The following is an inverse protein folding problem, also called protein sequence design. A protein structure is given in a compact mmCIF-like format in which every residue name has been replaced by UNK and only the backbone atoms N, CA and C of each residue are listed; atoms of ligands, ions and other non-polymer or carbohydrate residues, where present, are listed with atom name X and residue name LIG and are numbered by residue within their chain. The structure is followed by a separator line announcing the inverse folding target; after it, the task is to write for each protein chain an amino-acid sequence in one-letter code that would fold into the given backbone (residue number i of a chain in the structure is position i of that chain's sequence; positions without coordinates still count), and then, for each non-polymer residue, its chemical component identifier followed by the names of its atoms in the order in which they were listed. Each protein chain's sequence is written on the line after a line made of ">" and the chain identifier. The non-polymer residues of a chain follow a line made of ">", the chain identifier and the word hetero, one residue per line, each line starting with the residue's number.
data_IF_807058323875
#
_entry.id   IF_807058323875
#
_cell.length_a   1.000
_cell.length_b   1.000
_cell.length_c   1.000
_cell.angle_alpha   90.00
_cell.angle_beta   90.00
_cell.angle_gamma   90.00
#
_symmetry.space_group_name_H-M   'P 1'
#
loop_
_entity.id
_entity.type
_entity.pdbx_description
1 polymer ?
#
# COMPACT_ATOMS: atom_id res chain seq x y z
N UNK A 1 -42.44 -21.86 -58.48
CA UNK A 1 -44.08 -21.80 -58.14
C UNK A 1 -44.72 -21.38 -56.90
N UNK A 2 -45.33 -19.88 -57.07
CA UNK A 2 -45.42 -19.26 -56.05
C UNK A 2 -45.37 -18.69 -54.93
N UNK A 3 -45.01 -17.26 -55.16
CA UNK A 3 -45.28 -15.79 -54.70
C UNK A 3 -46.64 -15.70 -53.76
N UNK A 4 -46.61 -15.15 -52.80
CA UNK A 4 -47.72 -15.17 -51.93
C UNK A 4 -47.02 -13.61 -50.74
N UNK A 5 -47.40 -12.29 -51.17
CA UNK A 5 -47.48 -11.03 -51.07
C UNK A 5 -48.67 -11.09 -50.16
N UNK A 6 -47.79 -10.59 -48.84
CA UNK A 6 -49.19 -10.28 -47.41
C UNK A 6 -48.49 -8.83 -47.20
N UNK A 7 -49.55 -8.10 -47.23
CA UNK A 7 -49.56 -6.49 -47.04
C UNK A 7 -49.25 -5.89 -45.34
N UNK A 8 -49.01 -5.11 -45.43
CA UNK A 8 -49.17 -4.30 -43.66
C UNK A 8 -50.51 -3.69 -43.58
N UNK A 9 -50.93 -3.20 -42.25
CA UNK A 9 -51.14 -1.62 -42.49
C UNK A 9 -50.74 -1.11 -41.52
N UNK A 10 -50.37 0.43 -41.79
CA UNK A 10 -50.03 0.78 -40.61
C UNK A 10 -51.00 1.23 -39.68
N UNK A 11 -50.72 1.58 -38.19
CA UNK A 11 -51.33 2.40 -37.43
C UNK A 11 -50.62 3.32 -36.78
N UNK A 12 -51.08 4.91 -36.93
CA UNK A 12 -50.76 6.18 -36.29
C UNK A 12 -51.33 6.35 -34.72
N UNK A 13 -50.45 5.75 -33.77
CA UNK A 13 -50.76 6.29 -32.45
C UNK A 13 -50.23 8.14 -32.45
N UNK A 14 -50.45 8.90 -32.42
CA UNK A 14 -50.62 10.01 -31.98
C UNK A 14 -49.81 9.94 -30.61
N UNK A 15 -49.02 10.62 -30.08
CA UNK A 15 -48.23 10.53 -28.32
C UNK A 15 -48.44 12.34 -28.11
N UNK A 16 -49.37 12.56 -27.40
CA UNK A 16 -49.74 14.18 -27.14
C UNK A 16 -48.15 13.94 -25.88
N UNK A 17 -47.22 15.31 -26.42
CA UNK A 17 -46.00 15.46 -25.71
C UNK A 17 -46.32 16.78 -24.31
N UNK A 18 -46.35 15.96 -23.00
CA UNK A 18 -46.68 17.25 -21.75
C UNK A 18 -45.23 17.88 -21.60
N UNK A 19 -44.96 18.66 -22.15
CA UNK A 19 -43.82 19.35 -21.85
C UNK A 19 -44.51 20.07 -20.20
N UNK A 20 -43.85 19.49 -19.39
CA UNK A 20 -43.89 20.43 -17.73
C UNK A 20 -42.33 21.17 -18.17
N UNK A 21 -42.40 22.75 -18.27
CA UNK A 21 -42.00 23.48 -17.77
C UNK A 21 -41.86 23.71 -16.38
N UNK A 22 -40.59 23.32 -15.31
CA UNK A 22 -40.47 23.24 -14.04
C UNK A 22 -40.21 24.91 -14.52
N UNK A 23 -40.53 26.30 -14.17
CA UNK A 23 -40.35 27.50 -13.52
C UNK A 23 -39.54 27.02 -12.03
N UNK A 24 -38.29 27.09 -12.24
CA UNK A 24 -37.77 27.13 -10.38
C UNK A 24 -38.51 28.54 -10.01
N UNK A 25 -38.95 28.52 -9.13
CA UNK A 25 -38.96 30.04 -8.38
C UNK A 25 -38.15 30.04 -7.65
N UNK A 26 -37.00 31.23 -7.75
CA UNK A 26 -35.80 31.33 -6.99
C UNK A 26 -36.77 32.47 -6.04
N UNK A 27 -36.55 32.21 -4.84
CA UNK A 27 -36.98 32.76 -3.71
C UNK A 27 -36.00 34.38 -3.17
N UNK A 28 -36.86 35.17 -4.49
CA UNK A 28 -35.88 36.69 -3.93
C UNK A 28 -36.13 37.53 -2.42
N UNK A 29 -36.65 36.79 -1.06
CA UNK A 29 -36.30 37.22 -0.66
C UNK A 29 -35.06 37.64 0.37
N UNK A 30 -34.27 36.21 0.01
CA UNK A 30 -33.08 36.40 0.39
C UNK A 30 -31.86 37.75 -0.38
N UNK A 31 -32.40 37.95 -1.51
CA UNK A 31 -31.60 39.38 -2.44
C UNK A 31 -32.11 40.39 -1.42
N UNK A 32 -33.05 40.82 -1.03
CA UNK A 32 -33.85 42.34 -0.61
C UNK A 32 -33.26 42.32 1.31
N UNK A 33 -32.24 41.45 1.34
CA UNK A 33 -32.09 41.87 3.00
C UNK A 33 -30.79 42.59 3.16
N UNK A 34 -31.32 43.93 3.82
CA UNK A 34 -29.68 44.59 4.04
C UNK A 34 -29.40 44.33 4.79
N UNK A 35 -27.51 44.06 4.42
CA UNK A 35 -26.80 43.50 5.45
C UNK A 35 -26.27 44.68 6.78
N UNK A 36 -27.14 44.29 7.84
CA UNK A 36 -26.85 45.09 8.91
C UNK A 36 -25.55 45.08 9.54
N UNK A 37 -24.20 45.73 9.65
CA UNK A 37 -22.98 45.56 10.07
C UNK A 37 -23.22 45.05 11.43
N UNK A 38 -22.70 44.02 11.50
CA UNK A 38 -22.72 43.79 13.03
C UNK A 38 -22.13 44.67 14.18
N UNK A 39 -22.85 45.28 15.61
CA UNK A 39 -22.69 46.10 16.53
C UNK A 39 -20.66 45.84 16.28
N UNK A 40 -19.70 46.77 16.47
CA UNK A 40 -18.49 46.61 17.24
C UNK A 40 -18.68 46.57 18.10
N UNK A 41 -18.16 45.77 18.87
CA UNK A 41 -18.27 45.12 20.08
C UNK A 41 -17.23 45.95 21.30
N UNK A 42 -17.10 47.04 21.63
CA UNK A 42 -16.60 48.24 22.47
C UNK A 42 -16.39 47.51 23.40
N UNK A 43 -15.32 47.15 23.41
CA UNK A 43 -14.59 46.66 25.17
C UNK A 43 -15.02 47.33 26.19
N UNK A 44 -15.95 46.90 27.25
CA UNK A 44 -16.07 47.48 28.29
C UNK A 44 -15.05 47.70 29.07
N UNK A 45 -14.97 49.55 29.63
CA UNK A 45 -14.24 50.32 30.26
C UNK A 45 -14.01 49.45 31.52
N UNK A 46 -13.02 48.38 32.20
CA UNK A 46 -12.59 47.80 32.79
C UNK A 46 -11.12 48.06 33.39
N UNK A 47 -10.68 47.72 34.18
CA UNK A 47 -9.69 48.54 35.04
C UNK A 47 -8.71 46.98 34.34
N UNK A 48 -7.76 47.48 32.92
CA UNK A 48 -6.80 45.90 32.51
C UNK A 48 -5.77 45.57 33.67
N UNK A 49 -5.49 44.24 33.56
CA UNK A 49 -4.46 43.74 34.82
C UNK A 49 -3.11 44.35 34.46
N UNK A 50 -2.59 44.73 34.76
CA UNK A 50 -1.30 45.55 34.49
C UNK A 50 -0.44 43.69 33.94
N UNK A 51 0.29 43.70 33.02
CA UNK A 51 0.60 42.67 33.03
C UNK A 51 2.22 42.85 33.82
N UNK A 52 2.70 42.32 34.46
CA UNK A 52 4.41 42.86 34.86
C UNK A 52 5.11 42.85 34.37
N UNK A 53 5.87 44.00 34.16
CA UNK A 53 6.80 44.34 33.52
C UNK A 53 8.32 43.17 33.90
N UNK A 54 8.30 41.91 32.72
CA UNK A 54 9.78 42.00 32.74
C UNK A 54 10.75 42.56 32.46
N UNK A 55 11.18 43.34 33.31
CA UNK A 55 12.76 43.60 32.91
C UNK A 55 13.50 42.88 31.93
N UNK A 56 14.21 43.56 30.57
CA UNK A 56 14.95 42.87 29.85
C UNK A 56 16.15 41.91 30.35
N UNK A 57 16.10 40.69 30.70
CA UNK A 57 17.40 39.97 31.46
C UNK A 57 17.35 39.22 29.94
N UNK A 58 18.43 38.76 29.92
CA UNK A 58 19.34 37.08 28.86
C UNK A 58 17.91 36.51 28.44
N UNK A 59 17.97 36.10 27.79
CA UNK A 59 17.74 34.84 26.51
C UNK A 59 17.77 33.69 27.45
N UNK A 60 17.25 32.67 28.15
CA UNK A 60 17.75 31.39 28.91
C UNK A 60 15.78 31.41 29.22
N UNK A 61 15.45 30.50 28.32
CA UNK A 61 14.27 29.05 28.98
C UNK A 61 12.69 29.81 29.01
N UNK A 62 12.64 29.61 27.78
CA UNK A 62 11.12 29.50 27.88
C UNK A 62 10.90 28.00 27.88
N UNK A 63 10.09 27.60 29.16
CA UNK A 63 9.71 26.43 29.14
C UNK A 63 9.05 26.01 27.67
N UNK A 64 9.74 25.24 27.61
CA UNK A 64 8.91 24.24 26.14
C UNK A 64 7.68 23.56 26.58
N UNK A 65 6.57 23.78 26.03
CA UNK A 65 5.29 22.99 26.32
C UNK A 65 5.58 21.95 26.39
N UNK A 66 5.17 20.74 27.95
CA UNK A 66 5.62 19.31 27.51
C UNK A 66 5.50 18.52 26.81
N UNK A 67 6.26 18.46 26.49
CA UNK A 67 6.16 16.93 25.16
C UNK A 67 5.35 15.70 26.04
N UNK A 68 4.37 16.36 25.69
CA UNK A 68 3.75 15.01 26.19
C UNK A 68 4.19 13.32 25.59
N UNK A 69 4.55 13.18 25.86
CA UNK A 69 5.48 11.48 25.44
C UNK A 69 4.69 10.80 25.65
N UNK A 70 4.48 10.09 24.27
CA UNK A 70 3.76 8.77 24.05
C UNK A 70 4.22 7.88 25.31
N UNK A 71 3.57 7.26 25.99
CA UNK A 71 3.46 5.98 26.92
C UNK A 71 3.94 4.66 26.27
N UNK A 72 4.92 4.51 27.00
CA UNK A 72 5.53 2.90 26.04
C UNK A 72 4.05 1.73 26.27
N UNK A 73 4.30 0.97 25.41
CA UNK A 73 3.33 -0.13 25.03
C UNK A 73 2.91 -0.82 26.15
N UNK A 74 1.82 -1.47 26.52
CA UNK A 74 1.82 -2.27 27.84
C UNK A 74 0.27 -3.40 27.02
N UNK A 75 1.05 -5.10 27.09
CA UNK A 75 0.29 -5.76 26.24
C UNK A 75 0.20 -5.59 24.65
N UNK A 76 -1.26 -5.76 24.36
CA UNK A 76 -1.29 -5.44 22.86
C UNK A 76 -1.88 -3.71 22.89
N UNK A 77 -1.72 -3.04 23.56
CA UNK A 77 -2.32 -1.53 24.21
C UNK A 77 -0.71 -1.14 23.55
N UNK A 78 -1.20 0.10 22.51
CA UNK A 78 -0.23 0.99 21.61
C UNK A 78 -0.89 2.06 21.91
N UNK A 79 -0.39 3.09 22.51
CA UNK A 79 -0.68 4.50 22.67
C UNK A 79 -0.65 5.27 21.84
N UNK A 80 0.07 5.08 20.85
CA UNK A 80 0.84 6.13 19.18
C UNK A 80 -0.64 5.67 18.18
N UNK A 81 -1.10 6.89 17.92
CA UNK A 81 -2.34 6.63 16.93
C UNK A 81 -2.24 6.89 15.95
N UNK A 82 -0.88 6.84 15.65
CA UNK A 82 -0.55 5.86 14.01
C UNK A 82 -0.60 4.31 14.26
N UNK A 83 -0.46 4.06 15.14
CA UNK A 83 -0.70 2.10 15.47
C UNK A 83 -1.71 2.08 15.32
N UNK A 84 -2.58 0.98 13.88
CA UNK A 84 -3.95 0.65 14.01
C UNK A 84 -3.90 -0.74 14.40
N UNK A 85 -2.77 -1.37 14.37
CA UNK A 85 -2.74 -2.42 14.76
C UNK A 85 -2.14 -3.31 15.74
N UNK A 86 -2.12 -4.13 16.34
CA UNK A 86 -1.18 -4.70 17.41
C UNK A 86 -0.96 -6.17 17.55
N UNK A 87 0.04 -6.86 18.18
CA UNK A 87 -0.03 -8.48 18.65
C UNK A 87 -0.04 -9.17 17.72
N UNK A 88 0.50 -8.88 16.38
CA UNK A 88 0.84 -9.81 15.12
C UNK A 88 1.51 -10.55 14.90
N UNK A 89 1.87 -11.41 14.21
CA UNK A 89 3.00 -12.30 13.77
C UNK A 89 3.49 -11.87 12.36
N UNK A 90 4.94 -11.10 12.75
CA UNK A 90 5.70 -10.78 11.36
C UNK A 90 4.66 -10.44 9.88
N UNK A 91 4.14 -9.26 10.23
CA UNK A 91 3.52 -8.75 9.20
C UNK A 91 3.63 -8.84 7.54
N UNK A 92 4.07 -9.47 7.01
CA UNK A 92 4.74 -9.35 5.45
C UNK A 92 4.05 -8.76 4.29
N UNK A 93 2.87 -8.76 4.39
CA UNK A 93 2.17 -7.70 3.43
C UNK A 93 0.98 -7.34 3.96
N UNK A 94 0.57 -6.15 3.31
CA UNK A 94 -0.61 -5.31 3.78
C UNK A 94 -1.89 -5.47 2.31
N UNK A 95 -3.25 -5.55 2.15
CA UNK A 95 -3.83 -5.31 1.54
C UNK A 95 -4.73 -3.98 2.08
N UNK A 96 -4.63 -2.77 1.66
CA UNK A 96 -5.69 -1.56 2.17
C UNK A 96 -6.89 -1.73 1.76
N UNK A 97 -8.04 -1.67 2.42
CA UNK A 97 -9.15 -1.87 2.27
C UNK A 97 -9.81 -0.49 1.59
N UNK A 98 -10.80 -0.63 0.66
CA UNK A 98 -11.02 0.71 0.29
C UNK A 98 -11.74 1.84 1.14
N UNK A 99 -11.54 2.66 0.92
CA UNK A 99 -11.80 3.82 2.01
C UNK A 99 -13.78 4.04 2.02
N UNK A 100 -13.76 3.66 3.38
CA UNK A 100 -15.64 4.04 3.45
C UNK A 100 -15.86 5.52 4.12
N UNK A 101 -15.29 5.67 4.25
CA UNK A 101 -15.25 7.11 5.18
C UNK A 101 -14.60 7.18 6.64
N UNK A 102 -14.74 5.21 6.74
CA UNK A 102 -14.58 5.02 7.97
C UNK A 102 -12.48 5.13 8.33
N UNK A 103 -12.32 4.60 10.04
CA UNK A 103 -10.75 4.79 10.39
C UNK A 103 -9.97 3.52 8.66
N UNK A 104 -8.89 4.11 8.69
CA UNK A 104 -8.30 3.07 8.07
C UNK A 104 -8.33 1.69 8.05
N UNK A 105 -8.55 1.00 7.00
CA UNK A 105 -8.39 -0.71 7.62
C UNK A 105 -7.53 -1.52 6.26
N UNK A 106 -7.01 -2.64 6.57
CA UNK A 106 -6.47 -3.48 5.63
C UNK A 106 -6.63 -4.77 6.22
N UNK A 107 -6.59 -5.54 5.22
CA UNK A 107 -5.75 -6.79 5.42
C UNK A 107 -4.32 -7.63 5.34
N UNK A 108 -3.83 -7.79 7.14
CA UNK A 108 -2.45 -8.14 7.26
C UNK A 108 -2.29 -9.88 7.04
N UNK A 109 -1.54 -10.32 6.37
CA UNK A 109 -0.52 -11.07 6.40
C UNK A 109 0.34 -11.64 7.13
N UNK A 110 0.35 -12.82 7.87
CA UNK A 110 1.30 -13.13 8.93
C UNK A 110 2.12 -14.23 7.96
N UNK A 111 3.19 -14.08 8.08
CA UNK A 111 4.32 -14.83 7.35
C UNK A 111 4.12 -16.55 8.07
N UNK A 112 4.64 -16.24 8.93
CA UNK A 112 4.79 -17.69 9.62
C UNK A 112 3.68 -18.66 9.79
N UNK A 113 2.52 -17.87 10.77
CA UNK A 113 1.22 -18.67 10.79
C UNK A 113 -0.05 -18.75 9.66
N UNK A 114 0.54 -17.93 8.35
CA UNK A 114 -0.42 -17.90 7.28
C UNK A 114 -1.55 -17.59 7.78
N UNK A 115 -2.30 -16.82 8.50
CA UNK A 115 -3.23 -16.06 8.93
C UNK A 115 -3.31 -14.65 8.52
N UNK A 116 -4.50 -14.36 7.58
CA UNK A 116 -5.31 -13.20 7.14
C UNK A 116 -5.94 -12.43 8.02
N UNK A 117 -5.54 -11.41 8.87
CA UNK A 117 -6.42 -10.62 9.89
C UNK A 117 -6.86 -9.50 8.82
N UNK A 118 -8.23 -9.12 9.03
CA UNK A 118 -8.59 -7.64 8.80
C UNK A 118 -7.83 -6.99 9.84
N UNK A 119 -7.36 -5.77 9.94
CA UNK A 119 -7.13 -4.60 11.03
C UNK A 119 -7.65 -3.40 10.59
N UNK A 120 -7.55 -2.92 12.12
CA UNK A 120 -8.48 -1.39 11.55
C UNK A 120 -8.25 -0.90 13.37
N UNK A 121 -8.13 0.66 13.43
CA UNK A 121 -7.95 1.60 14.47
C UNK A 121 -9.03 1.65 14.78
N UNK A 122 -8.80 1.18 16.45
CA UNK A 122 -9.43 1.32 17.90
C UNK A 122 -10.88 -0.60 17.42
N UNK A 123 -10.23 -0.73 16.95
CA UNK A 123 -10.32 -2.89 16.42
C UNK A 123 -9.38 -4.18 16.67
N UNK A 124 -10.38 -5.13 17.76
CA UNK A 124 -9.31 -6.45 17.63
C UNK A 124 -9.05 -7.05 16.51
N UNK A 125 -8.13 -7.10 16.19
CA UNK A 125 -7.42 -8.10 14.65
C UNK A 125 -8.21 -9.54 14.55
N UNK A 126 -8.97 -9.29 13.43
CA UNK A 126 -10.20 -10.35 13.22
C UNK A 126 -9.84 -11.21 12.28
N UNK A 127 -9.46 -12.29 12.29
CA UNK A 127 -9.12 -13.63 11.43
C UNK A 127 -9.76 -14.03 10.36
N UNK A 128 -9.53 -13.39 9.24
CA UNK A 128 -10.28 -13.96 8.04
C UNK A 128 -10.63 -15.32 7.58
N UNK A 129 -8.66 -15.39 7.39
CA UNK A 129 -8.35 -17.03 6.64
C UNK A 129 -7.04 -17.32 7.34
N UNK A 130 -7.32 -18.51 7.60
CA UNK A 130 -5.61 -19.38 7.63
C UNK A 130 -5.29 -20.24 6.54
N UNK A 131 -4.04 -19.77 5.94
CA UNK A 131 -3.60 -20.55 4.61
C UNK A 131 -2.61 -21.77 5.30
N UNK A 132 -2.50 -23.04 4.55
CA UNK A 132 -1.51 -24.17 5.18
C UNK A 132 0.03 -23.15 3.99
N UNK A 133 0.93 -22.73 5.53
CA UNK A 133 2.02 -22.24 4.76
C UNK A 133 3.62 -23.13 5.23
N UNK A 134 4.55 -23.53 4.45
CA UNK A 134 5.98 -23.57 4.73
C UNK A 134 6.59 -22.72 5.01
N UNK A 135 7.10 -22.03 6.27
CA UNK A 135 7.71 -20.92 6.48
C UNK A 135 9.20 -21.27 6.19
N UNK A 136 9.87 -22.04 5.80
CA UNK A 136 11.56 -22.45 6.49
C UNK A 136 11.97 -21.52 5.37
N UNK A 137 12.84 -20.87 5.90
CA UNK A 137 13.62 -19.99 5.36
C UNK A 137 12.99 -18.38 5.07
N UNK A 138 12.91 -17.93 4.01
CA UNK A 138 12.17 -16.74 3.02
C UNK A 138 10.87 -17.24 2.98
N UNK A 139 10.36 -18.41 2.95
CA UNK A 139 8.59 -19.31 2.85
C UNK A 139 7.65 -18.13 3.79
N UNK A 140 6.87 -19.17 3.17
CA UNK A 140 5.21 -18.63 4.11
C UNK A 140 3.91 -17.79 3.51
N UNK A 141 3.61 -16.96 4.28
CA UNK A 141 2.50 -16.36 3.35
C UNK A 141 3.62 -14.76 3.37
N UNK A 142 3.95 -14.40 1.71
CA UNK A 142 4.93 -13.51 1.36
C UNK A 142 3.75 -12.28 0.41
N UNK A 143 2.52 -12.72 0.29
CA UNK A 143 2.07 -11.30 -0.85
C UNK A 143 0.72 -11.46 -0.32
N UNK A 144 0.05 -10.28 -1.01
CA UNK A 144 -1.68 -9.68 -0.49
C UNK A 144 -1.68 -9.05 -1.40
N UNK A 145 -3.07 -9.13 -2.15
CA UNK A 145 -3.72 -8.25 -2.94
C UNK A 145 -5.47 -8.30 -2.86
N UNK A 146 -5.99 -7.44 -3.02
CA UNK A 146 -7.56 -7.48 -3.35
C UNK A 146 -7.81 -7.34 -4.74
N UNK A 147 -8.46 -7.94 -4.84
CA UNK A 147 -8.81 -8.21 -6.35
C UNK A 147 -9.01 -6.92 -7.00
N UNK A 148 -9.46 -7.06 -8.94
CA UNK A 148 -9.48 -5.31 -9.54
C UNK A 148 -10.92 -5.34 -8.89
N UNK A 149 -11.78 -5.83 -8.92
CA UNK A 149 -13.18 -5.93 -8.62
C UNK A 149 -14.19 -6.00 -7.00
N UNK A 150 -12.75 -6.34 -6.29
CA UNK A 150 -13.06 -6.06 -5.24
C UNK A 150 -14.65 -5.80 -3.92
N UNK A 151 -14.85 -4.65 -4.52
CA UNK A 151 -15.92 -4.35 -4.37
C UNK A 151 -17.08 -5.07 -4.56
N UNK A 152 -17.34 -6.01 -5.76
CA UNK A 152 -18.21 -6.72 -6.20
C UNK A 152 -17.79 -8.05 -5.70
N UNK A 153 -16.39 -8.72 -5.71
CA UNK A 153 -16.26 -10.06 -5.37
C UNK A 153 -15.87 -10.26 -4.40
N UNK A 154 -15.31 -9.27 -3.60
CA UNK A 154 -14.37 -9.87 -2.14
C UNK A 154 -13.47 -10.97 -2.58
N UNK A 155 -12.93 -10.90 -3.76
CA UNK A 155 -11.87 -11.61 -3.75
C UNK A 155 -10.05 -11.20 -3.60
N UNK A 156 -9.48 -11.81 -2.72
CA UNK A 156 -8.68 -11.54 -2.18
C UNK A 156 -7.78 -12.81 -2.91
N UNK A 157 -5.98 -12.36 -3.39
CA UNK A 157 -5.63 -13.46 -4.04
C UNK A 157 -4.30 -13.18 -2.54
N UNK A 158 -3.56 -14.65 -2.91
CA UNK A 158 -2.24 -14.35 -1.63
C UNK A 158 -1.26 -15.59 -2.06
N UNK A 159 0.34 -14.95 -2.07
CA UNK A 159 1.38 -15.59 -2.55
C UNK A 159 1.72 -16.74 -1.35
N UNK A 160 1.89 -17.69 -0.81
CA UNK A 160 2.24 -18.46 -0.37
C UNK A 160 3.36 -19.73 -1.16
N UNK A 161 4.32 -20.09 0.04
CA UNK A 161 5.22 -21.52 0.57
C UNK A 161 4.64 -22.38 0.59
N UNK A 162 4.10 -23.78 -0.13
CA UNK A 162 3.43 -24.77 0.09
C UNK A 162 4.70 -25.85 0.45
N UNK A 163 4.17 -27.32 0.66
CA UNK A 163 5.04 -28.16 1.08
C UNK A 163 5.92 -28.59 -0.56
N UNK A 164 5.13 -28.14 -1.86
CA UNK A 164 5.84 -28.71 -2.88
C UNK A 164 6.08 -28.15 -3.66
N UNK A 165 5.49 -26.45 -3.25
CA UNK A 165 6.07 -25.26 -4.75
C UNK A 165 5.83 -23.86 -3.52
N UNK A 166 6.13 -22.73 -4.36
CA UNK A 166 5.02 -21.31 -4.29
C UNK A 166 3.80 -21.29 -4.98
N UNK A 167 2.83 -20.73 -4.71
CA UNK A 167 1.79 -20.53 -5.52
C UNK A 167 1.25 -19.53 -5.13
N UNK A 168 0.47 -19.19 -6.13
CA UNK A 168 -1.21 -17.96 -5.96
C UNK A 168 -2.44 -18.44 -5.25
N UNK A 169 -3.06 -18.14 -4.17
CA UNK A 169 -4.26 -19.13 -3.75
C UNK A 169 -5.42 -17.69 -4.16
N UNK A 170 -6.89 -17.97 -4.30
CA UNK A 170 -7.37 -16.70 -4.20
C UNK A 170 -8.72 -17.49 -2.92
N UNK A 171 -9.29 -16.64 -2.52
CA UNK A 171 -10.22 -17.19 -1.54
C UNK A 171 -11.32 -15.57 -1.57
N UNK A 172 -12.24 -15.65 -0.95
CA UNK A 172 -13.34 -14.62 -0.02
C UNK A 172 -13.24 -15.04 1.07
N UNK A 173 -13.89 -14.04 2.61
CA UNK A 173 -14.13 -14.42 3.81
C UNK A 173 -14.99 -15.47 3.76
N UNK A 174 -14.48 -16.66 4.66
CA UNK A 174 -15.63 -18.04 5.15
C UNK A 174 -15.30 -18.99 3.70
N UNK A 175 -14.50 -18.94 2.67
CA UNK A 175 -14.92 -19.81 2.07
C UNK A 175 -12.98 -20.89 2.13
N UNK A 176 -13.09 -21.98 1.50
CA UNK A 176 -12.08 -22.50 1.09
C UNK A 176 -10.80 -21.62 0.03
N UNK A 177 -9.70 -21.67 0.35
CA UNK A 177 -8.64 -21.24 -0.66
C UNK A 177 -8.83 -21.85 -1.68
N UNK A 178 -8.40 -21.62 -3.12
CA UNK A 178 -8.27 -22.34 -4.46
C UNK A 178 -7.36 -21.82 -5.08
N UNK A 179 -6.38 -22.82 -5.62
CA UNK A 179 -5.41 -22.23 -5.89
C UNK A 179 -5.35 -22.05 -7.72
N UNK A 180 -4.69 -20.49 -7.55
CA UNK A 180 -4.92 -19.84 -9.32
C UNK A 180 -4.02 -20.56 -10.05
N UNK A 181 -2.49 -20.05 -9.13
CA UNK A 181 -1.45 -19.99 -10.25
C UNK A 181 -0.47 -21.78 -9.12
N UNK A 182 -0.34 -22.47 -9.61
CA UNK A 182 1.09 -23.39 -9.29
C UNK A 182 2.21 -23.77 -9.39
N UNK A 183 2.92 -24.36 -9.53
CA UNK A 183 4.13 -24.80 -9.83
C UNK A 183 5.24 -23.92 -9.95
N UNK A 184 4.98 -23.11 -9.50
CA UNK A 184 6.07 -21.86 -9.17
C UNK A 184 7.30 -22.30 -8.45
N UNK A 185 8.51 -22.65 -9.12
CA UNK A 185 9.67 -23.15 -8.16
C UNK A 185 9.70 -23.11 -6.68
N UNK A 186 9.70 -23.59 -6.00
CA UNK A 186 10.43 -23.29 -4.51
C UNK A 186 11.90 -24.08 -4.39
N UNK A 187 12.69 -23.44 -3.37
CA UNK A 187 14.55 -23.51 -3.15
C UNK A 187 14.19 -23.49 -1.37
N UNK A 188 15.47 -23.90 -1.25
CA UNK A 188 16.14 -23.33 0.49
C UNK A 188 15.59 -22.00 0.77
N UNK A 189 15.65 -21.11 -0.37
CA UNK A 189 15.77 -20.00 -0.11
C UNK A 189 15.17 -19.67 -1.53
N UNK A 190 14.84 -17.88 -1.48
CA UNK A 190 14.41 -17.44 -2.43
C UNK A 190 13.04 -17.15 -3.21
N UNK A 191 12.05 -17.89 -1.51
CA UNK A 191 10.91 -18.24 -2.03
C UNK A 191 9.67 -17.02 -1.84
N UNK A 192 10.44 -16.08 -1.47
CA UNK A 192 9.40 -14.45 -1.49
C UNK A 192 8.68 -14.51 -2.93
N UNK A 193 7.18 -13.87 -2.68
CA UNK A 193 6.49 -13.41 -3.76
C UNK A 193 5.77 -12.52 -3.17
N UNK A 194 5.88 -11.41 -4.04
CA UNK A 194 4.64 -10.05 -3.90
C UNK A 194 3.41 -10.08 -5.24
N UNK A 195 2.33 -9.95 -4.48
CA UNK A 195 1.35 -9.56 -5.33
C UNK A 195 0.59 -8.32 -5.26
N UNK A 196 0.31 -7.75 -6.40
CA UNK A 196 -0.27 -6.55 -6.61
C UNK A 196 -1.34 -6.06 -7.79
N UNK A 197 -2.61 -5.41 -7.81
CA UNK A 197 -3.21 -5.40 -8.91
C UNK A 197 -2.54 -4.15 -9.92
N UNK A 198 -2.55 -4.45 -11.54
CA UNK A 198 -2.23 -4.09 -12.40
C UNK A 198 -2.58 -2.43 -12.61
N UNK A 199 -3.71 -2.17 -11.92
CA UNK A 199 -4.61 -1.39 -12.47
C UNK A 199 -5.51 -1.36 -13.63
N UNK A 200 -5.89 -2.48 -13.91
CA UNK A 200 -5.72 -2.34 -15.70
C UNK A 200 -6.44 -4.03 -15.75
N UNK A 201 -7.30 -4.48 -14.94
CA UNK A 201 -7.66 -5.65 -14.56
C UNK A 201 -6.97 -6.89 -14.32
N UNK A 202 -5.73 -7.16 -14.28
CA UNK A 202 -4.94 -8.04 -14.62
C UNK A 202 -3.97 -7.81 -12.92
N UNK A 203 -3.37 -9.16 -12.26
CA UNK A 203 -2.54 -9.17 -10.80
C UNK A 203 -0.74 -9.44 -11.73
N UNK A 204 -0.49 -8.79 -11.02
CA UNK A 204 0.97 -8.58 -11.15
C UNK A 204 1.97 -9.77 -9.93
N UNK A 205 2.36 -10.25 -9.85
CA UNK A 205 3.37 -11.30 -9.41
C UNK A 205 4.77 -11.77 -9.40
N UNK A 206 5.51 -11.14 -8.67
CA UNK A 206 6.57 -11.30 -8.32
C UNK A 206 7.06 -12.55 -7.64
N UNK A 207 7.96 -13.29 -8.26
CA UNK A 207 8.44 -14.47 -7.99
C UNK A 207 10.01 -14.51 -7.54
N UNK A 208 10.18 -15.08 -6.61
CA UNK A 208 12.17 -15.28 -6.52
C UNK A 208 12.56 -16.48 -7.14
N UNK A 209 13.71 -16.49 -6.98
CA UNK A 209 14.45 -17.55 -8.42
C UNK A 209 14.55 -18.90 -7.56
N UNK A 210 14.23 -19.23 -6.85
CA UNK A 210 13.91 -20.55 -5.46
C UNK A 210 15.76 -20.69 -5.29
N UNK A 211 16.35 -19.59 -5.23
CA UNK A 211 17.64 -20.31 -4.88
C UNK A 211 18.48 -20.22 -5.65
N UNK A 212 17.96 -20.46 -7.48
CA UNK A 212 18.66 -20.74 -8.45
C UNK A 212 18.39 -19.75 -9.46
N UNK A 213 20.16 -18.71 -9.56
CA UNK A 213 19.94 -17.34 -10.74
C UNK A 213 19.39 -17.87 -11.76
N UNK A 214 19.77 -19.08 -12.24
CA UNK A 214 19.98 -18.90 -13.79
C UNK A 214 18.36 -19.44 -13.90
N UNK A 215 17.39 -19.76 -13.17
CA UNK A 215 15.78 -20.09 -13.71
C UNK A 215 15.46 -18.62 -14.26
N UNK A 216 15.79 -17.37 -13.38
CA UNK A 216 15.51 -15.63 -13.42
C UNK A 216 15.57 -15.35 -15.32
N UNK A 217 16.44 -16.14 -15.32
CA UNK A 217 17.05 -16.14 -17.19
C UNK A 217 15.82 -17.02 -17.69
N UNK A 218 15.59 -18.19 -17.48
CA UNK A 218 15.06 -18.78 -18.20
C UNK A 218 13.04 -19.03 -18.64
N UNK A 219 13.26 -18.36 -19.66
CA UNK A 219 12.11 -17.93 -20.49
C UNK A 219 10.61 -18.89 -20.07
N UNK A 220 11.32 -20.31 -19.76
CA UNK A 220 10.00 -21.23 -19.56
C UNK A 220 9.81 -21.45 -17.88
N UNK A 221 10.87 -20.78 -17.06
CA UNK A 221 10.53 -21.22 -15.59
C UNK A 221 9.84 -20.30 -15.18
N UNK A 222 8.89 -20.10 -14.19
CA UNK A 222 8.01 -19.33 -13.44
C UNK A 222 8.65 -18.66 -12.28
N UNK A 223 9.99 -19.39 -11.40
CA UNK A 223 10.87 -18.79 -10.99
C UNK A 223 11.62 -17.39 -11.30
N UNK A 224 12.19 -16.29 -10.67
CA UNK A 224 12.88 -15.04 -10.70
C UNK A 224 12.11 -14.37 -11.68
N UNK A 225 10.42 -13.86 -11.83
CA UNK A 225 9.61 -13.22 -12.75
C UNK A 225 8.92 -12.63 -12.25
N UNK A 226 8.80 -11.62 -12.86
CA UNK A 226 7.01 -10.54 -12.84
C UNK A 226 6.29 -11.28 -13.75
N UNK A 227 5.12 -12.21 -13.32
CA UNK A 227 4.07 -12.72 -14.05
C UNK A 227 3.11 -11.61 -14.42
N UNK A 228 2.20 -11.82 -14.94
CA UNK A 228 1.27 -10.96 -15.20
C UNK A 228 0.17 -11.41 -15.72
N UNK A 229 -0.86 -11.98 -15.34
CA UNK A 229 -2.05 -13.37 -14.54
C UNK A 229 -3.72 -12.22 -15.16
N UNK A 230 -4.36 -13.20 -15.54
CA UNK A 230 -6.00 -13.20 -15.13
C UNK A 230 -6.39 -12.74 -13.79
N UNK A 231 -7.44 -12.73 -13.48
CA UNK A 231 -8.03 -13.31 -11.98
C UNK A 231 -8.46 -14.92 -12.13
N UNK A 232 -8.27 -15.43 -13.17
CA UNK A 232 -8.28 -17.02 -13.31
C UNK A 232 -7.00 -17.78 -13.47
N UNK A 233 -6.14 -16.97 -13.34
CA UNK A 233 -4.48 -17.59 -13.80
C UNK A 233 -3.70 -17.53 -14.56
N UNK A 234 -4.58 -17.03 -16.02
CA UNK A 234 -3.94 -17.56 -16.98
C UNK A 234 -3.23 -15.99 -17.58
N UNK A 235 -2.13 -16.23 -19.00
CA UNK A 235 -1.72 -14.92 -19.05
C UNK A 235 -2.92 -13.97 -19.33
N UNK A 236 -2.26 -13.26 -18.90
CA UNK A 236 -3.03 -11.35 -19.25
C UNK A 236 -3.37 -11.42 -20.65
N UNK A 237 -4.24 -10.64 -20.85
CA UNK A 237 -4.13 -10.25 -22.67
C UNK A 237 -3.59 -8.72 -22.15
N UNK A 238 -2.16 -8.81 -23.92
CA UNK A 238 -1.51 -7.49 -23.40
C UNK A 238 -0.34 -8.04 -23.07
N UNK A 239 0.10 -9.06 -22.66
CA UNK A 239 1.38 -9.73 -21.95
C UNK A 239 2.33 -9.38 -23.61
N UNK A 240 3.32 -9.41 -23.23
CA UNK A 240 4.81 -9.05 -23.93
C UNK A 240 4.50 -10.56 -25.19
N UNK A 241 4.93 -11.26 -24.94
CA UNK A 241 5.01 -12.76 -25.81
C UNK A 241 3.33 -12.90 -25.12
N UNK A 242 2.89 -13.41 -26.52
CA UNK A 242 1.15 -13.59 -26.13
C UNK A 242 0.69 -15.18 -25.94
N UNK A 243 0.01 -15.63 -25.16
CA UNK A 243 0.11 -16.99 -23.61
C UNK A 243 0.78 -17.02 -22.74
N UNK A 244 2.40 -16.00 -22.72
CA UNK A 244 3.32 -16.07 -21.55
C UNK A 244 2.51 -15.72 -20.58
N UNK A 245 2.69 -15.93 -19.18
CA UNK A 245 2.47 -15.17 -18.01
C UNK A 245 3.41 -14.32 -17.41
N UNK A 246 4.80 -14.34 -18.25
CA UNK A 246 6.06 -13.64 -18.27
C UNK A 246 6.02 -12.17 -18.59
N UNK A 247 5.94 -11.49 -17.37
CA UNK A 247 5.67 -9.85 -17.72
C UNK A 247 7.29 -9.00 -17.76
N UNK A 248 8.31 -9.75 -16.72
CA UNK A 248 9.43 -9.18 -17.03
C UNK A 248 10.10 -10.31 -15.91
N UNK A 249 11.24 -10.24 -16.20
CA UNK A 249 12.62 -11.34 -16.15
C UNK A 249 13.59 -11.01 -15.02
N UNK A 250 14.66 -11.38 -14.29
CA UNK A 250 15.64 -11.78 -13.78
C UNK A 250 15.49 -10.98 -12.15
N UNK A 251 14.21 -11.49 -11.44
CA UNK A 251 13.69 -11.07 -9.71
C UNK A 251 14.60 -12.21 -9.17
N UNK A 252 15.41 -11.46 -7.79
CA UNK A 252 15.91 -12.61 -7.39
C UNK A 252 14.86 -13.07 -5.78
N UNK A 253 14.77 -12.26 -5.07
CA UNK A 253 14.15 -12.21 -4.16
C UNK A 253 13.13 -10.88 -3.48
N UNK A 254 11.78 -10.54 -3.76
CA UNK A 254 11.47 -9.63 -4.29
C UNK A 254 10.68 -9.28 -2.89
N UNK A 255 11.16 -8.20 -2.47
CA UNK A 255 10.38 -7.78 -1.30
C UNK A 255 9.17 -7.06 -1.30
N UNK A 256 8.78 -6.31 -2.30
CA UNK A 256 7.14 -5.94 -2.64
C UNK A 256 7.25 -5.31 -4.32
N UNK A 257 6.01 -4.35 -4.80
CA UNK A 257 5.33 -4.09 -5.84
C UNK A 257 5.02 -3.27 -5.49
N UNK A 258 4.95 -2.09 -5.98
CA UNK A 258 4.18 -0.69 -5.60
C UNK A 258 3.72 -0.21 -7.45
N UNK A 259 2.99 0.73 -7.55
CA UNK A 259 2.93 1.74 -8.57
C UNK A 259 2.62 3.34 -7.96
N UNK A 260 2.82 3.97 -9.13
CA UNK A 260 2.34 5.25 -8.99
C UNK A 260 0.74 5.35 -8.89
N UNK A 261 0.21 6.04 -7.91
CA UNK A 261 -1.22 6.42 -8.01
C UNK A 261 -2.13 6.55 -9.19
N UNK A 262 -1.15 7.39 -10.58
CA UNK A 262 -1.76 7.06 -11.71
C UNK A 262 -1.03 6.38 -12.61
N UNK A 263 -0.68 5.17 -12.02
CA UNK A 263 -0.28 4.02 -13.05
C UNK A 263 0.86 4.37 -13.94
N UNK A 264 1.44 5.47 -13.89
CA UNK A 264 2.31 5.73 -14.74
C UNK A 264 3.78 4.86 -14.87
N UNK A 265 3.96 4.20 -13.17
CA UNK A 265 5.20 4.02 -12.90
C UNK A 265 4.70 2.60 -12.21
N UNK A 266 5.68 1.33 -12.41
CA UNK A 266 5.44 0.08 -11.50
C UNK A 266 7.03 -0.37 -10.66
N UNK A 267 7.00 -0.17 -10.03
CA UNK A 267 8.40 -0.77 -9.21
C UNK A 267 8.14 -1.88 -8.82
N UNK A 268 9.50 -2.70 -8.51
CA UNK A 268 9.81 -3.84 -7.95
C UNK A 268 11.19 -3.47 -6.73
N UNK A 269 11.38 -3.60 -5.68
CA UNK A 269 12.20 -3.79 -4.92
C UNK A 269 12.50 -5.57 -4.76
N UNK A 270 14.12 -5.83 -4.76
CA UNK A 270 14.40 -6.85 -4.93
C UNK A 270 15.66 -7.07 -4.54
N UNK A 271 15.99 -8.21 -3.68
CA UNK A 271 16.91 -8.26 -2.57
C UNK A 271 17.75 -9.75 -3.62
N UNK A 272 18.84 -8.68 -3.85
CA UNK A 272 20.08 -9.58 -4.65
C UNK A 272 20.77 -10.41 -3.95
N UNK A 273 22.10 -11.03 -4.70
CA UNK A 273 23.03 -11.75 -3.82
C UNK A 273 23.73 -10.22 -3.80
N UNK A 274 24.14 -9.43 -4.25
CA UNK A 274 25.38 -8.67 -3.79
C UNK A 274 24.89 -7.39 -3.17
N UNK A 275 23.52 -7.13 -3.54
CA UNK A 275 22.96 -5.37 -3.56
C UNK A 275 21.86 -5.83 -3.39
N UNK A 276 20.69 -4.56 -2.53
CA UNK A 276 19.32 -4.77 -2.82
C UNK A 276 19.21 -3.52 -3.98
N UNK A 277 18.02 -3.91 -4.52
CA UNK A 277 17.85 -2.68 -5.69
C UNK A 277 16.30 -2.15 -5.45
N UNK A 278 16.00 -1.33 -6.10
CA UNK A 278 15.01 -0.60 -6.88
C UNK A 278 15.07 -0.98 -8.28
N UNK A 279 13.89 -1.62 -9.13
CA UNK A 279 13.85 -1.56 -10.40
C UNK A 279 12.57 -1.29 -10.96
N UNK A 280 12.15 -0.46 -11.93
CA UNK A 280 10.92 -0.16 -13.09
C UNK A 280 10.74 -1.05 -13.67
N UNK A 281 9.44 -1.89 -13.81
CA UNK A 281 9.01 -3.05 -14.28
C UNK A 281 8.68 -2.56 -15.59
N UNK A 282 9.39 -3.25 -16.70
CA UNK A 282 8.79 -2.91 -18.30
C UNK A 282 8.44 -3.96 -19.18
N UNK A 283 7.42 -4.32 -19.15
CA UNK A 283 7.20 -4.96 -20.20
C UNK A 283 7.89 -6.05 -21.36
N UNK A 284 8.37 -7.04 -20.86
CA UNK A 284 9.70 -7.60 -21.58
C UNK A 284 10.82 -7.94 -21.13
N UNK A 285 11.07 -6.85 -20.77
CA UNK A 285 12.33 -6.24 -20.26
C UNK A 285 12.95 -7.61 -18.93
N UNK A 286 14.38 -7.35 -18.98
CA UNK A 286 15.16 -7.80 -17.27
C UNK A 286 15.09 -6.84 -16.74
N UNK A 287 15.24 -7.03 -15.53
CA UNK A 287 15.38 -6.13 -14.47
C UNK A 287 17.53 -6.36 -14.39
N UNK A 288 17.53 -5.57 -15.50
CA UNK A 288 19.21 -5.86 -15.55
C UNK A 288 19.58 -4.08 -15.02
N UNK A 289 18.78 -3.15 -15.07
CA UNK A 289 19.34 -1.49 -14.78
C UNK A 289 18.54 -1.13 -13.60
N UNK A 290 19.29 -0.90 -12.75
CA UNK A 290 18.19 -0.87 -11.34
C UNK A 290 18.16 0.82 -11.21
N UNK A 291 16.94 1.52 -10.78
CA UNK A 291 16.46 2.70 -10.53
C UNK A 291 17.88 3.46 -9.47
N UNK A 292 17.88 2.42 -8.40
CA UNK A 292 18.70 2.65 -7.07
C UNK A 292 19.42 1.13 -6.38
N UNK A 293 20.09 1.37 -5.79
CA UNK A 293 21.15 0.39 -5.17
C UNK A 293 21.43 0.49 -3.85
N UNK A 294 21.20 -0.54 -2.49
CA UNK A 294 21.41 -0.34 -1.67
C UNK A 294 22.70 -1.54 -1.13
N UNK A 295 23.86 -1.26 -1.21
CA UNK A 295 25.07 -1.85 -1.08
C UNK A 295 25.32 -2.67 0.17
N UNK A 296 24.61 -1.73 1.10
CA UNK A 296 24.12 -1.97 2.55
C UNK A 296 23.39 -3.51 2.61
N UNK A 297 22.23 -3.96 2.12
CA UNK A 297 21.56 -4.85 1.80
C UNK A 297 20.64 -4.39 3.09
N UNK A 298 19.97 -3.73 3.42
CA UNK A 298 18.81 -3.33 4.36
C UNK A 298 17.41 -4.01 4.18
N UNK A 299 17.79 -5.17 3.32
CA UNK A 299 16.53 -6.24 3.11
C UNK A 299 15.15 -5.28 3.10
N UNK A 300 15.14 -4.98 1.72
CA UNK A 300 14.58 -4.04 1.18
C UNK A 300 12.74 -5.14 1.05
N UNK A 301 11.50 -4.30 1.34
CA UNK A 301 10.47 -4.89 1.53
C UNK A 301 9.29 -4.07 1.00
N UNK A 302 8.17 -4.03 1.43
CA UNK A 302 6.88 -3.51 0.77
C UNK A 302 7.23 -2.09 0.24
N UNK A 303 6.46 -1.69 -0.51
CA UNK A 303 6.95 -0.23 -1.07
C UNK A 303 5.90 0.92 -1.65
N UNK A 304 5.47 2.23 -1.72
CA UNK A 304 4.70 2.62 -2.23
C UNK A 304 5.27 4.02 -3.03
N UNK A 305 4.58 4.36 -4.20
CA UNK A 305 4.90 5.66 -4.77
C UNK A 305 4.03 6.53 -4.91
N UNK A 306 4.58 7.75 -4.01
CA UNK A 306 3.83 8.87 -3.95
C UNK A 306 3.64 9.93 -5.27
N UNK A 307 4.28 9.90 -6.05
CA UNK A 307 4.19 10.41 -7.18
C UNK A 307 5.68 10.82 -7.04
N UNK A 308 6.26 11.48 -6.14
CA UNK A 308 7.23 12.46 -6.04
C UNK A 308 8.29 11.52 -5.29
N UNK A 309 8.56 10.42 -5.07
CA UNK A 309 9.41 9.59 -3.92
C UNK A 309 8.85 7.93 -4.03
N UNK A 310 9.57 7.06 -3.97
CA UNK A 310 9.44 5.76 -3.90
C UNK A 310 9.58 5.33 -2.33
N UNK A 311 8.50 5.33 -1.16
CA UNK A 311 8.52 5.13 0.03
C UNK A 311 8.59 3.54 0.39
N UNK A 312 10.34 3.04 0.86
CA UNK A 312 10.40 1.70 0.84
C UNK A 312 10.77 1.42 2.46
N UNK A 313 10.02 -0.03 2.68
CA UNK A 313 10.47 -0.56 4.24
C UNK A 313 11.67 -1.65 4.17
N UNK A 314 12.45 -0.88 5.24
CA UNK A 314 13.54 -2.17 5.43
C UNK A 314 13.47 -2.95 6.56
N UNK A 315 13.96 -4.14 6.37
CA UNK A 315 13.64 -5.46 7.33
C UNK A 315 15.24 -5.39 8.26
N UNK A 316 16.13 -5.09 7.51
CA UNK A 316 17.62 -5.14 8.42
C UNK A 316 17.72 -4.12 8.92
N UNK A 317 17.44 -2.86 7.87
CA UNK A 317 17.99 -1.26 7.79
C UNK A 317 16.77 -1.10 9.57
N UNK A 318 15.60 -1.79 9.66
CA UNK A 318 14.89 -1.26 10.93
C UNK A 318 14.69 0.00 10.74
N UNK A 319 13.89 0.61 9.40
CA UNK A 319 13.50 1.85 8.91
C UNK A 319 12.91 2.18 7.61
N UNK A 320 12.47 2.85 7.43
CA UNK A 320 11.67 3.25 5.95
C UNK A 320 12.95 4.53 4.94
N UNK A 321 13.03 3.81 4.04
CA UNK A 321 13.86 5.02 2.87
C UNK A 321 12.63 5.55 2.09
N UNK A 322 12.96 6.96 2.64
CA UNK A 322 12.39 7.80 1.13
C UNK A 322 12.96 7.95 0.03
N UNK A 323 13.08 7.45 -1.29
CA UNK A 323 13.87 7.52 -2.46
C UNK A 323 13.24 8.68 -3.20
N UNK A 324 13.85 10.38 -3.69
CA UNK A 324 13.04 11.05 -4.34
C UNK A 324 12.84 10.32 -5.84
N UNK A 325 12.14 10.51 -6.91
CA UNK A 325 11.85 10.63 -7.86
C UNK A 325 11.05 11.63 -8.97
N UNK A 326 11.54 11.98 -10.16
CA UNK A 326 11.53 13.14 -10.97
C UNK A 326 10.14 12.74 -11.38
N UNK A 327 9.19 13.11 -12.10
CA UNK A 327 7.91 12.82 -12.84
C UNK A 327 8.60 12.07 -14.34
N UNK A 328 9.07 11.75 -14.59
CA UNK A 328 10.42 10.70 -15.89
C UNK A 328 10.53 9.58 -14.82
N UNK A 329 10.13 9.26 -13.63
CA UNK A 329 11.32 8.41 -13.20
C UNK A 329 12.42 7.61 -12.25
N UNK A 330 13.21 9.46 -12.89
CA UNK A 330 14.84 9.54 -12.63
C UNK A 330 14.82 9.63 -11.03
N UNK A 331 15.91 9.49 -10.57
CA UNK A 331 16.41 9.56 -9.39
C UNK A 331 16.66 10.90 -9.04
N UNK A 332 15.75 11.81 -7.76
CA UNK A 332 15.79 12.98 -7.61
C UNK A 332 16.86 13.23 -6.50
N UNK A 333 17.32 12.29 -5.98
CA UNK A 333 18.59 12.73 -4.77
C UNK A 333 18.74 11.31 -3.93
N UNK A 334 19.80 11.47 -3.17
CA UNK A 334 19.94 10.23 -2.33
C UNK A 334 18.40 10.06 -1.21
N UNK A 335 18.33 8.62 -1.00
CA UNK A 335 17.31 8.10 -0.09
C UNK A 335 17.36 8.82 1.35
N UNK A 336 16.47 8.71 1.34
CA UNK A 336 15.98 9.92 3.08
C UNK A 336 15.97 8.37 3.98
N UNK A 337 16.30 8.89 5.36
CA UNK A 337 15.83 7.66 6.20
C UNK A 337 14.79 8.26 7.10
N UNK A 338 13.77 7.34 6.82
CA UNK A 338 12.89 8.16 8.14
C UNK A 338 12.28 6.89 9.47
N UNK A 339 11.67 7.15 10.21
CA UNK A 339 11.49 5.94 11.37
C UNK A 339 12.41 5.04 11.57
N UNK A 340 13.80 6.15 12.40
CA UNK A 340 14.75 5.29 12.54
C UNK A 340 14.64 5.77 14.03
N UNK A 341 14.08 6.05 14.69
CA UNK A 341 14.28 6.72 16.40
C UNK A 341 14.97 8.33 15.89
N UNK A 342 15.41 8.65 15.16
CA UNK A 342 15.99 10.08 14.91
C UNK A 342 15.41 10.55 13.86
N UNK A 343 14.45 10.35 12.72
CA UNK A 343 13.62 11.19 11.77
C UNK A 343 12.41 10.09 12.11
N UNK A 344 11.69 10.55 13.13
CA UNK A 344 10.26 10.10 13.16
C UNK A 344 10.17 9.12 14.36
N UNK A 345 9.66 8.40 15.00
CA UNK A 345 9.32 7.21 15.50
C UNK A 345 9.31 5.82 15.21
N UNK A 346 10.39 4.95 15.58
CA UNK A 346 11.14 3.93 15.25
C UNK A 346 10.32 2.56 15.63
N UNK A 347 9.68 1.46 14.97
CA UNK A 347 8.92 0.64 15.12
C UNK A 347 9.85 -0.23 14.98
N UNK A 348 11.01 -0.61 14.99
CA UNK A 348 12.00 -1.71 14.26
C UNK A 348 11.54 -2.30 13.09
N UNK A 349 12.10 -3.68 12.72
CA UNK A 349 11.75 -4.11 11.42
C UNK A 349 10.78 -3.78 11.04
N UNK A 350 10.37 -3.44 9.92
CA UNK A 350 9.63 -3.35 8.48
C UNK A 350 9.38 -4.51 7.63
N UNK A 351 7.93 -4.57 7.07
CA UNK A 351 8.10 -5.57 6.03
C UNK A 351 6.66 -5.26 5.28
N UNK A 352 5.66 -6.01 5.18
CA UNK A 352 4.81 -5.24 4.15
C UNK A 352 4.27 -3.93 4.43
N UNK A 353 3.96 -3.09 3.09
CA UNK A 353 4.04 -1.79 3.16
C UNK A 353 2.94 -1.93 1.83
N UNK A 354 1.61 -1.16 2.08
CA UNK A 354 0.58 -1.18 0.75
C UNK A 354 -0.03 0.67 0.62
N UNK A 355 -0.25 1.05 -0.38
CA UNK A 355 -0.49 2.30 -0.35
C UNK A 355 -2.36 2.31 -0.12
N UNK A 356 -2.61 3.74 0.36
CA UNK A 356 -3.84 3.98 0.55
C UNK A 356 -4.46 4.37 0.00
N UNK A 357 -3.42 5.97 -0.29
CA UNK A 357 -3.67 6.72 -1.38
C UNK A 357 -2.69 7.58 -1.79
N UNK A 358 -2.01 8.87 -2.20
CA UNK A 358 -1.83 9.54 -2.45
C UNK A 358 -0.65 10.20 -1.44
N UNK A 359 -1.27 10.10 -0.37
CA UNK A 359 -0.61 10.84 1.07
C UNK A 359 -0.20 10.22 2.14
N UNK A 360 -0.73 8.88 2.19
CA UNK A 360 -1.07 7.79 3.05
C UNK A 360 -0.78 6.45 2.99
N UNK A 361 0.21 5.29 3.43
CA UNK A 361 0.25 4.28 3.23
C UNK A 361 0.20 3.80 4.36
N UNK A 362 -0.34 2.39 5.01
CA UNK A 362 0.29 1.38 5.71
C UNK A 362 1.40 0.24 5.74
N UNK A 363 2.16 0.32 6.84
CA UNK A 363 3.37 -0.44 6.96
C UNK A 363 3.17 -1.25 8.26
N UNK A 364 3.70 -2.76 7.73
CA UNK A 364 3.72 -3.50 8.84
C UNK A 364 5.08 -3.82 9.24
N UNK A 365 4.93 -4.23 10.83
CA UNK A 365 6.62 -4.83 11.27
C UNK A 365 6.71 -6.35 11.42
N UNK A 366 8.14 -6.55 11.62
CA UNK A 366 8.64 -7.95 11.52
C UNK A 366 9.34 -8.46 12.61
N UNK A 367 9.22 -7.60 13.73
CA UNK A 367 10.10 -7.75 14.76
C UNK A 367 10.40 -9.30 15.20
N UNK A 368 9.04 -9.81 15.27
CA UNK A 368 9.46 -11.22 15.22
C UNK A 368 10.42 -12.69 14.44
N UNK A 369 10.83 -11.55 13.82
CA UNK A 369 11.72 -12.40 12.44
C UNK A 369 12.52 -11.78 12.89
N UNK A 370 13.53 -12.26 13.85
CA UNK A 370 15.05 -11.86 13.97
C UNK A 370 15.15 -10.41 14.36
N UNK A 371 14.27 -9.73 14.68
CA UNK A 371 14.66 -8.60 15.88
C UNK A 371 14.31 -8.56 17.17
N UNK A 372 14.04 -7.59 17.55
CA UNK A 372 13.97 -7.40 19.74
C UNK A 372 12.67 -7.22 19.47
N UNK A 373 11.07 -8.02 19.44
CA UNK A 373 9.77 -7.76 20.09
C UNK A 373 9.77 -7.10 21.27
N UNK A 374 8.68 -6.06 21.08
CA UNK A 374 7.90 -5.15 22.33
C UNK A 374 6.78 -6.24 22.56
N UNK A 375 6.26 -5.77 23.80
CA UNK A 375 4.90 -6.51 24.00
C UNK A 375 3.67 -6.09 22.91
N UNK A 376 3.31 -5.37 22.52
CA UNK A 376 2.50 -5.41 20.99
C UNK A 376 3.09 -5.38 20.03
N UNK A 377 4.29 -5.65 19.65
CA UNK A 377 4.68 -6.34 18.62
C UNK A 377 3.77 -7.87 18.00
N UNK A 378 3.77 -7.99 16.41
CA UNK A 378 4.41 -7.20 15.28
C UNK A 378 2.98 -6.23 15.07
N UNK A 379 3.37 -4.75 14.57
CA UNK A 379 2.04 -3.76 14.25
C UNK A 379 2.05 -3.55 13.29
N UNK A 380 0.80 -2.78 12.66
CA UNK A 380 0.65 -1.93 11.80
C UNK A 380 0.36 -0.93 11.80
N UNK A 381 0.72 0.00 11.16
CA UNK A 381 1.25 1.47 11.30
C UNK A 381 0.72 2.40 10.26
N UNK A 382 -0.11 3.41 10.19
CA UNK A 382 -0.11 4.51 9.14
C UNK A 382 0.99 5.39 9.58
N UNK A 383 1.65 5.69 8.13
CA UNK A 383 2.50 6.32 7.40
C UNK A 383 2.12 7.38 6.62
N UNK A 384 2.50 8.79 6.92
CA UNK A 384 2.18 10.01 5.58
C UNK A 384 3.24 9.65 4.50
N UNK A 385 2.85 9.46 2.82
CA UNK A 385 3.80 9.72 2.35
C UNK A 385 3.82 10.92 1.76
N UNK A 386 3.79 12.06 1.92
CA UNK A 386 4.22 13.11 2.02
C UNK A 386 5.63 14.01 3.28
N UNK A 387 6.34 14.46 2.16
CA UNK A 387 7.42 15.05 2.86
C UNK A 387 6.79 15.94 4.14
N UNK A 388 7.04 15.56 5.40
CA UNK A 388 6.10 17.09 6.44
C UNK A 388 7.98 18.27 5.77
N UNK A 389 6.97 19.77 5.33
CA UNK A 389 7.33 20.53 5.12
C UNK A 389 8.65 20.82 6.44
N UNK A 390 9.95 20.49 6.36
CA UNK A 390 10.54 21.71 7.25
C UNK A 390 10.39 22.41 7.71
N UNK A 391 10.02 22.93 8.58
CA UNK A 391 9.59 24.59 8.98
C UNK A 391 10.91 25.25 8.85
N UNK A 392 10.90 25.58 8.30
CA UNK A 392 11.86 26.37 7.93
C UNK A 392 12.00 27.71 8.44
N UNK A 393 11.88 27.89 9.51
CA UNK A 393 12.52 29.13 10.38
C UNK A 393 13.18 30.56 9.27
N UNK A 394 11.84 31.23 8.99
CA UNK A 394 12.86 32.07 7.73
C UNK A 394 13.31 33.04 8.46
N UNK A 395 14.71 33.13 8.81
CA UNK A 395 15.20 34.36 9.51
C UNK A 395 15.12 35.47 8.37
N UNK A 396 14.29 36.18 8.25
CA UNK A 396 14.83 37.54 7.08
C UNK A 396 15.18 38.34 8.12
#
# INVERSE_FOLDING_TARGET
>A
MRVGNGKAPWLLVAACGLLLTGCAQFDDRAANQTFEPAPELTAPAGPQPELPEVDGGDDESRPSAPQTSIPPPQGCTDYDQSVIATCLDTVSALAALPDTGAAPSALAAERKTGRVLQVSSGQAPAEVIRLDVQATGDGGLTGLALSPTFAEDQLVFAYVTTATDNRVVRFTRGQQPKALLTGIPKGATGNRGAIMTDGKGALLVATGDAGNPSAAADPNSLAGKVLRIDTAGNAAQGNPTPGSRVYASGVHSPGGLCKATDGSRTWITDRGSSVDALYPITPGASLAVPTWTWPEKPALAGCADSGSAVVIATSVGANVQELPITLDGSVGGKPKTLMDGKNGTAYGRYGGLDQIDSQFALVGTVNKDGGQPISSDDRVVLISLQATPSGGSGKD
#
